data_IF_728849842569
#
_entry.id   IF_728849842569
#
_cell.length_a   1.000
_cell.length_b   1.000
_cell.length_c   1.000
_cell.angle_alpha   90.00
_cell.angle_beta   90.00
_cell.angle_gamma   90.00
#
_symmetry.space_group_name_H-M   'P 1'
#
loop_
_entity.id
_entity.type
_entity.pdbx_description
1 polymer ?
#
# COMPACT_ATOMS: atom_id res chain seq x y z
N UNK A 1 8.40 -70.05 30.18
CA UNK A 1 8.25 -70.96 28.95
C UNK A 1 7.49 -69.94 27.37
N UNK A 2 8.24 -70.04 26.76
CA UNK A 2 7.38 -69.12 25.44
C UNK A 2 6.09 -69.55 25.26
N UNK A 3 5.36 -68.77 24.74
CA UNK A 3 5.30 -68.55 23.05
C UNK A 3 4.47 -67.38 22.84
N UNK A 4 4.95 -66.04 22.15
CA UNK A 4 4.78 -66.09 20.24
C UNK A 4 3.20 -65.59 20.28
N UNK A 5 2.95 -64.56 19.97
CA UNK A 5 1.86 -64.52 18.69
C UNK A 5 2.31 -63.38 17.77
N UNK A 6 2.10 -63.53 16.64
CA UNK A 6 2.68 -62.28 15.74
C UNK A 6 1.58 -62.59 14.76
N UNK A 7 1.17 -61.31 14.31
CA UNK A 7 0.16 -61.25 13.03
C UNK A 7 -0.94 -60.43 12.73
N UNK A 8 -1.24 -59.34 11.71
CA UNK A 8 -2.21 -59.27 11.06
C UNK A 8 -3.09 -57.48 11.34
N UNK A 9 -2.38 -57.05 10.31
CA UNK A 9 -3.08 -55.55 9.74
C UNK A 9 -4.56 -55.75 9.18
N UNK A 10 -5.29 -54.59 9.58
CA UNK A 10 -6.58 -54.41 8.43
C UNK A 10 -7.45 -53.20 9.14
N UNK A 11 -7.42 -52.36 8.48
CA UNK A 11 -8.01 -50.52 8.68
C UNK A 11 -9.45 -51.12 9.18
N UNK A 12 -10.25 -50.14 9.51
CA UNK A 12 -11.59 -49.31 10.11
C UNK A 12 -11.33 -48.23 10.61
N UNK A 13 -11.91 -47.21 9.94
CA UNK A 13 -12.55 -45.83 9.95
C UNK A 13 -13.67 -46.22 10.40
N UNK A 14 -14.21 -45.15 11.15
CA UNK A 14 -15.89 -44.34 11.54
C UNK A 14 -16.07 -43.77 12.92
N UNK A 15 -15.67 -42.43 13.34
CA UNK A 15 -16.67 -41.31 13.13
C UNK A 15 -17.40 -41.55 14.67
N UNK A 16 -17.07 -40.67 15.39
CA UNK A 16 -18.42 -39.88 16.36
C UNK A 16 -17.55 -38.65 16.44
N UNK A 17 -17.89 -37.39 15.81
CA UNK A 17 -19.31 -36.75 16.22
C UNK A 17 -19.40 -35.51 17.03
N UNK A 18 -18.85 -34.49 17.03
CA UNK A 18 -18.88 -33.27 17.64
C UNK A 18 -18.48 -32.28 17.07
N UNK A 19 -19.34 -31.82 15.88
CA UNK A 19 -19.28 -30.61 15.43
C UNK A 19 -19.75 -29.14 16.55
N UNK A 20 -18.68 -29.11 16.72
CA UNK A 20 -18.13 -27.71 17.65
C UNK A 20 -17.88 -26.67 16.22
N UNK A 21 -18.36 -25.92 15.27
CA UNK A 21 -18.63 -25.01 14.82
C UNK A 21 -17.65 -24.10 15.33
N UNK A 22 -16.05 -23.77 14.72
CA UNK A 22 -15.47 -22.70 15.45
C UNK A 22 -16.04 -22.04 15.18
N UNK A 23 -16.57 -20.99 15.89
CA UNK A 23 -17.17 -19.99 16.03
C UNK A 23 -15.78 -19.20 16.30
N UNK A 24 -14.21 -18.74 15.20
CA UNK A 24 -13.15 -17.61 15.23
C UNK A 24 -14.41 -15.90 15.31
N UNK A 25 -14.49 -16.04 16.84
CA UNK A 25 -15.13 -14.55 16.73
C UNK A 25 -14.17 -13.75 16.03
N UNK A 26 -14.07 -13.19 14.92
CA UNK A 26 -13.09 -12.55 14.75
C UNK A 26 -13.66 -11.31 15.57
N UNK A 27 -12.18 -10.82 16.22
CA UNK A 27 -11.62 -9.71 17.21
C UNK A 27 -11.80 -8.47 16.09
N UNK A 28 -12.37 -7.56 17.15
CA UNK A 28 -12.18 -6.31 15.96
C UNK A 28 -10.98 -5.66 15.62
N UNK A 29 -10.71 -5.78 14.14
CA UNK A 29 -9.31 -5.60 13.79
C UNK A 29 -8.69 -4.71 14.64
N UNK A 30 -7.10 -5.19 14.98
CA UNK A 30 -6.80 -4.76 16.08
C UNK A 30 -6.02 -3.13 15.02
N UNK A 31 -6.35 -2.34 15.87
CA UNK A 31 -6.64 -0.86 15.52
C UNK A 31 -4.84 -0.20 14.60
N UNK A 32 -3.69 -1.51 14.93
CA UNK A 32 -2.26 -1.14 14.47
C UNK A 32 -2.57 -1.53 13.04
N UNK A 33 -3.18 -2.81 12.95
CA UNK A 33 -3.33 -3.42 11.57
C UNK A 33 -4.33 -2.96 10.85
N UNK A 34 -5.31 -2.09 11.33
CA UNK A 34 -6.38 -1.23 10.28
C UNK A 34 -5.54 0.11 9.78
N UNK A 35 -4.69 0.73 10.70
CA UNK A 35 -4.03 1.69 10.15
C UNK A 35 -2.93 1.15 9.37
N UNK A 36 -2.07 0.23 9.56
CA UNK A 36 -1.18 -0.14 8.41
C UNK A 36 -1.66 -0.56 7.03
N UNK A 37 -2.95 -1.04 7.03
CA UNK A 37 -3.65 -1.42 5.48
C UNK A 37 -4.45 -0.17 5.19
N UNK A 38 -4.66 0.77 6.08
CA UNK A 38 -5.15 1.99 5.58
C UNK A 38 -4.15 3.26 5.03
N UNK A 39 -3.13 3.02 5.61
CA UNK A 39 -2.04 3.58 5.23
C UNK A 39 -1.09 3.15 3.79
N UNK A 40 -1.16 1.70 3.33
CA UNK A 40 -0.75 0.82 2.52
C UNK A 40 -1.62 0.95 1.39
N UNK A 41 -3.01 1.08 1.30
CA UNK A 41 -4.06 1.39 0.43
C UNK A 41 -4.37 2.72 0.05
N UNK A 42 -3.97 3.80 0.80
CA UNK A 42 -3.59 5.27 0.33
C UNK A 42 -2.80 5.50 -0.52
N UNK A 43 -1.14 4.92 0.23
CA UNK A 43 -0.29 5.13 -0.65
C UNK A 43 -0.24 4.21 -2.08
N UNK A 44 -0.91 3.11 -2.13
CA UNK A 44 -1.18 2.73 -3.39
C UNK A 44 -2.38 3.25 -4.31
N UNK A 45 -2.90 3.99 -4.02
CA UNK A 45 -4.12 4.80 -5.05
C UNK A 45 -3.58 6.48 -4.91
N UNK A 46 -2.56 6.43 -4.35
CA UNK A 46 -2.22 7.79 -5.09
C UNK A 46 -0.59 8.36 -4.99
N UNK A 47 0.02 7.22 -4.56
CA UNK A 47 1.44 7.40 -5.40
C UNK A 47 1.66 7.23 -6.59
N UNK A 48 2.03 8.47 -7.43
CA UNK A 48 2.49 8.23 -9.06
C UNK A 48 2.95 7.23 -9.60
N UNK A 49 3.99 6.97 -9.08
CA UNK A 49 5.01 5.52 -9.82
C UNK A 49 4.97 4.36 -8.94
N UNK A 50 5.17 3.31 -9.18
CA UNK A 50 5.33 2.18 -8.40
C UNK A 50 7.24 2.46 -8.32
N UNK A 51 7.51 1.74 -7.32
CA UNK A 51 8.90 1.53 -7.11
C UNK A 51 9.57 0.76 -8.33
N UNK A 52 9.22 -0.27 -8.61
CA UNK A 52 9.23 -1.17 -9.99
C UNK A 52 9.26 0.17 -11.49
N UNK A 53 8.24 0.81 -11.46
CA UNK A 53 8.09 1.91 -12.36
C UNK A 53 9.72 2.95 -12.34
N UNK A 54 9.95 3.67 -11.11
CA UNK A 54 11.11 4.45 -10.75
C UNK A 54 12.50 3.71 -11.52
N UNK A 55 12.12 2.07 -10.50
CA UNK A 55 13.80 1.25 -10.87
C UNK A 55 13.69 1.40 -12.75
N UNK A 56 13.12 1.23 -13.68
CA UNK A 56 12.66 1.23 -15.02
C UNK A 56 13.14 2.56 -15.85
N UNK A 57 12.42 3.49 -14.90
CA UNK A 57 12.84 4.91 -15.32
C UNK A 57 14.40 5.28 -15.41
N UNK A 58 15.08 4.63 -14.31
CA UNK A 58 16.48 4.56 -14.09
C UNK A 58 17.18 4.51 -14.60
N UNK A 59 16.60 2.90 -15.44
CA UNK A 59 17.73 1.84 -15.96
C UNK A 59 17.62 2.59 -17.86
N UNK A 60 16.52 3.28 -18.12
CA UNK A 60 16.07 4.10 -19.52
C UNK A 60 17.24 5.14 -19.65
N UNK A 61 17.77 5.25 -21.05
CA UNK A 61 18.46 6.51 -21.48
C UNK A 61 17.54 7.18 -21.36
N UNK A 62 18.37 8.69 -21.03
CA UNK A 62 17.45 9.70 -21.15
C UNK A 62 17.04 10.52 -22.34
N UNK A 63 16.03 10.63 -22.23
CA UNK A 63 14.99 10.80 -23.49
C UNK A 63 15.62 12.44 -23.85
N UNK A 64 16.48 12.70 -24.78
CA UNK A 64 17.01 13.67 -25.23
C UNK A 64 16.34 14.77 -26.04
N UNK A 65 14.98 14.44 -26.53
CA UNK A 65 14.08 15.00 -27.23
C UNK A 65 13.59 15.96 -26.28
N UNK A 66 12.85 15.28 -24.97
CA UNK A 66 12.04 16.22 -24.30
C UNK A 66 13.34 17.20 -23.35
N UNK A 67 14.56 16.62 -23.12
CA UNK A 67 15.84 17.52 -22.68
C UNK A 67 15.72 18.68 -23.54
N UNK A 68 15.94 18.36 -24.93
CA UNK A 68 16.61 19.87 -25.65
C UNK A 68 14.77 20.57 -26.21
N UNK A 69 13.57 19.99 -26.06
CA UNK A 69 12.60 20.71 -25.73
C UNK A 69 12.24 21.67 -25.04
N UNK A 70 12.20 21.04 -23.40
CA UNK A 70 12.53 21.68 -22.17
C UNK A 70 13.44 23.07 -22.22
N UNK A 71 14.56 22.88 -22.64
CA UNK A 71 15.63 23.67 -22.74
C UNK A 71 15.66 25.24 -23.63
N UNK A 72 14.94 24.81 -24.58
CA UNK A 72 14.44 25.82 -25.71
C UNK A 72 13.05 27.08 -24.93
N UNK A 73 12.66 26.09 -24.12
CA UNK A 73 11.55 27.29 -23.46
C UNK A 73 12.32 28.42 -22.83
N UNK A 74 11.78 29.54 -22.86
CA UNK A 74 11.86 31.20 -22.01
C UNK A 74 12.13 30.96 -20.56
N UNK A 75 12.82 31.24 -19.97
CA UNK A 75 13.16 31.12 -18.33
C UNK A 75 11.47 30.64 -17.33
N UNK A 76 11.04 31.90 -18.07
CA UNK A 76 9.69 31.67 -17.39
C UNK A 76 8.22 30.68 -18.01
N UNK A 77 8.96 30.56 -18.97
CA UNK A 77 8.01 28.90 -18.90
C UNK A 77 8.42 27.58 -18.81
N UNK A 78 9.65 27.80 -18.19
CA UNK A 78 10.58 26.57 -17.71
C UNK A 78 9.51 26.48 -15.83
N UNK A 79 9.84 27.34 -15.76
CA UNK A 79 9.81 27.77 -14.45
C UNK A 79 7.89 27.53 -13.90
N UNK A 80 6.64 28.00 -14.77
CA UNK A 80 5.73 27.73 -14.96
C UNK A 80 5.46 26.02 -14.87
N UNK A 81 6.47 25.52 -15.81
CA UNK A 81 6.31 24.01 -16.32
C UNK A 81 6.73 23.01 -15.07
N UNK A 82 7.60 23.64 -14.06
CA UNK A 82 7.61 22.94 -12.88
C UNK A 82 7.18 23.37 -12.14
N UNK A 83 6.35 24.60 -12.25
CA UNK A 83 5.44 24.61 -10.93
C UNK A 83 4.08 24.24 -11.03
N UNK A 84 3.66 23.72 -12.42
CA UNK A 84 2.65 22.89 -12.33
C UNK A 84 2.91 21.22 -12.45
N UNK A 85 4.17 20.82 -12.64
CA UNK A 85 4.31 19.47 -12.01
C UNK A 85 4.49 19.29 -10.83
N UNK A 86 5.08 19.95 -9.59
CA UNK A 86 5.19 20.46 -8.41
C UNK A 86 3.44 20.48 -7.83
N UNK A 87 2.44 21.53 -8.75
CA UNK A 87 1.16 21.73 -8.38
C UNK A 87 0.75 20.09 -8.24
N UNK A 88 0.53 19.63 -9.44
CA UNK A 88 0.06 18.06 -9.23
C UNK A 88 0.77 17.03 -8.59
N UNK A 89 2.14 17.11 -8.07
CA UNK A 89 2.57 15.99 -7.06
C UNK A 89 1.82 16.81 -5.56
N UNK A 90 1.75 18.12 -5.88
CA UNK A 90 1.20 18.15 -4.15
C UNK A 90 -0.25 18.23 -4.10
N UNK A 91 -1.12 17.82 -4.95
CA UNK A 91 -2.59 17.54 -5.04
C UNK A 91 -2.73 15.42 -4.56
N UNK A 92 -1.41 15.20 -5.35
CA UNK A 92 -1.47 13.86 -4.85
C UNK A 92 -1.23 13.48 -3.29
N UNK A 93 -0.46 14.36 -2.96
CA UNK A 93 0.16 14.14 -1.39
C UNK A 93 -1.29 14.38 -0.52
N UNK A 94 -1.90 15.73 -0.89
CA UNK A 94 -3.06 15.73 -0.27
C UNK A 94 -4.43 14.74 -0.20
N UNK A 95 -4.73 14.23 -1.49
CA UNK A 95 -5.47 13.12 -1.66
C UNK A 95 -4.82 11.93 -0.57
N UNK A 96 -3.41 11.17 -0.70
CA UNK A 96 -3.34 10.78 0.06
C UNK A 96 -3.43 11.16 1.68
N UNK A 97 -3.36 12.43 2.15
CA UNK A 97 -3.34 12.82 3.38
C UNK A 97 -5.30 12.65 4.05
N UNK A 98 -5.88 12.99 2.90
CA UNK A 98 -7.22 12.76 3.13
C UNK A 98 -7.69 11.28 3.71
N UNK A 99 -7.03 10.37 3.20
CA UNK A 99 -7.36 8.95 3.12
C UNK A 99 -6.54 8.45 4.70
N UNK A 100 -5.81 9.31 5.75
CA UNK A 100 -5.15 8.35 6.95
C UNK A 100 -6.20 9.06 7.91
N UNK A 101 -6.87 8.18 8.81
CA UNK A 101 -7.90 8.18 9.67
C UNK A 101 -7.23 8.99 10.70
N UNK A 102 -7.92 10.32 11.20
CA UNK A 102 -8.40 10.96 11.82
C UNK A 102 -7.61 13.08 11.31
N UNK A 103 -6.71 12.60 9.94
CA UNK A 103 -6.73 13.90 9.36
C UNK A 103 -7.39 14.55 9.10
N UNK A 104 -8.71 14.29 8.63
CA UNK A 104 -9.92 14.84 8.16
C UNK A 104 -10.75 15.34 9.46
N UNK A 105 -10.53 15.12 10.25
CA UNK A 105 -10.87 15.26 11.91
C UNK A 105 -10.56 16.81 12.67
N UNK A 106 -9.28 16.80 12.05
CA UNK A 106 -8.29 17.89 12.59
C UNK A 106 -9.02 19.47 12.30
N UNK A 107 -8.60 20.38 12.69
CA UNK A 107 -9.19 21.94 12.59
C UNK A 107 -8.10 22.15 10.95
N UNK A 108 -9.04 23.16 10.00
CA UNK A 108 -8.76 23.63 8.68
C UNK A 108 -6.97 23.97 9.20
N UNK A 109 -6.71 24.63 10.67
CA UNK A 109 -5.43 25.48 10.33
C UNK A 109 -4.45 24.13 10.47
N UNK A 110 -4.38 23.31 11.58
CA UNK A 110 -3.60 22.15 11.77
C UNK A 110 -3.57 21.25 10.33
N UNK A 111 -4.85 21.33 9.59
CA UNK A 111 -4.23 20.03 8.30
C UNK A 111 -3.32 21.19 7.15
N UNK A 112 -4.07 22.64 7.28
CA UNK A 112 -2.90 23.48 6.50
C UNK A 112 -1.46 23.07 7.12
N UNK A 113 -1.07 23.74 8.91
CA UNK A 113 0.20 23.55 8.80
C UNK A 113 0.74 22.27 8.46
N UNK A 114 0.23 20.83 8.76
CA UNK A 114 0.59 19.35 8.33
C UNK A 114 0.92 19.69 6.57
N UNK A 115 0.33 20.28 5.91
CA UNK A 115 0.47 19.96 4.61
C UNK A 115 1.59 21.15 3.50
N UNK A 116 1.73 22.10 4.93
CA UNK A 116 2.83 23.31 4.15
C UNK A 116 4.10 22.85 5.06
N UNK A 117 4.36 22.33 5.96
CA UNK A 117 5.66 22.11 6.30
C UNK A 117 6.53 21.03 6.28
#
# INVERSE_FOLDING_TARGET
>A
RSTIIDGGGGGGCNFDGGGGYNFSIQHPHNPLELLTKTVADAHTRTCLLTTEQIIDCKRKPMDLSRVFEFKNLSHDQQWLRCADKLTDMIQQIIEFAKMIPGFMKLSQDDQIVLLKA
#
